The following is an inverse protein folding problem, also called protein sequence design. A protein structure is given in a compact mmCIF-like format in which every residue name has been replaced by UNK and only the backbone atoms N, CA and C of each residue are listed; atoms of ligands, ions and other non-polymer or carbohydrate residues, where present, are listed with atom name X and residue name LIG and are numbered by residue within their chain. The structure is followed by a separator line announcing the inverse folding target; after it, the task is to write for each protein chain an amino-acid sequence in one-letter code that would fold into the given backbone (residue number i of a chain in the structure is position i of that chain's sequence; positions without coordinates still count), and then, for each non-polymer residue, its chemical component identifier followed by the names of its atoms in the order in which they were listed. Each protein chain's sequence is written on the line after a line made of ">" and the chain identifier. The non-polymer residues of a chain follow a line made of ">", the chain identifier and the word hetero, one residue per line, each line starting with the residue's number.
data_IF_307242514388
#
_entry.id   IF_307242514388
#
_cell.length_a   1.000
_cell.length_b   1.000
_cell.length_c   1.000
_cell.angle_alpha   90.00
_cell.angle_beta   90.00
_cell.angle_gamma   90.00
#
_symmetry.space_group_name_H-M   'P 1'
#
loop_
_entity.id
_entity.type
_entity.pdbx_description
1 polymer ?
#
# COMPACT_ATOMS: atom_id res chain seq x y z
N UNK A 1 -2.04 -13.57 -29.64
CA UNK A 1 -0.22 -13.77 -30.27
C UNK A 1 -0.27 -15.23 -30.71
N UNK A 2 0.29 -15.10 -31.74
CA UNK A 2 -0.02 -16.53 -32.86
C UNK A 2 0.77 -17.37 -31.99
N UNK A 3 0.52 -18.94 -32.00
CA UNK A 3 1.15 -19.69 -31.47
C UNK A 3 2.60 -19.81 -31.69
N UNK A 4 2.79 -19.48 -32.84
CA UNK A 4 4.50 -19.81 -33.08
C UNK A 4 5.21 -18.83 -32.26
N UNK A 5 4.90 -17.47 -32.10
CA UNK A 5 5.26 -16.29 -31.05
C UNK A 5 5.61 -16.79 -29.52
N UNK A 6 4.65 -17.90 -29.02
CA UNK A 6 5.00 -17.94 -27.58
C UNK A 6 5.84 -19.23 -28.11
N UNK A 7 6.26 -20.12 -28.75
CA UNK A 7 6.79 -21.05 -29.13
C UNK A 7 8.33 -20.41 -29.23
N UNK A 8 8.09 -19.57 -30.23
CA UNK A 8 9.65 -19.13 -30.26
C UNK A 8 9.88 -18.18 -28.62
N UNK A 9 9.56 -17.66 -28.70
CA UNK A 9 9.88 -16.73 -27.02
C UNK A 9 10.24 -17.79 -25.88
N UNK A 10 9.27 -18.93 -25.75
CA UNK A 10 9.66 -19.91 -24.80
C UNK A 10 10.82 -20.78 -24.84
N UNK A 11 11.61 -21.23 -26.30
CA UNK A 11 12.82 -21.26 -26.52
C UNK A 11 13.94 -19.95 -26.56
N UNK A 12 13.77 -19.06 -26.77
CA UNK A 12 14.24 -17.58 -26.34
C UNK A 12 15.06 -18.03 -24.82
N UNK A 13 14.18 -18.32 -23.91
CA UNK A 13 14.52 -18.03 -22.66
C UNK A 13 15.46 -19.03 -21.88
N UNK A 14 15.05 -20.44 -22.53
CA UNK A 14 15.95 -21.38 -21.85
C UNK A 14 15.65 -22.43 -22.98
N UNK A 15 16.94 -23.75 -22.40
CA UNK A 15 16.85 -24.79 -22.91
C UNK A 15 15.26 -25.44 -23.16
N UNK A 16 14.71 -25.69 -23.97
CA UNK A 16 13.32 -26.38 -23.72
C UNK A 16 13.07 -27.61 -25.44
N UNK A 17 12.33 -28.31 -24.54
CA UNK A 17 12.73 -29.63 -25.36
C UNK A 17 10.87 -29.93 -26.11
N UNK A 18 10.32 -31.01 -26.35
CA UNK A 18 8.77 -31.12 -27.33
C UNK A 18 8.12 -30.91 -25.67
N UNK A 19 7.98 -31.49 -25.04
CA UNK A 19 6.96 -32.23 -23.49
C UNK A 19 7.30 -30.72 -22.96
N UNK A 20 8.13 -30.25 -22.72
CA UNK A 20 8.25 -28.38 -21.83
C UNK A 20 7.46 -27.72 -23.35
N UNK A 21 7.39 -27.41 -23.80
CA UNK A 21 6.29 -26.92 -24.93
C UNK A 21 5.09 -27.21 -24.80
N UNK A 22 4.51 -28.32 -24.81
CA UNK A 22 2.96 -28.78 -25.03
C UNK A 22 3.07 -28.92 -23.52
N UNK A 23 3.34 -29.28 -22.18
CA UNK A 23 2.91 -29.22 -21.08
C UNK A 23 2.22 -27.30 -20.67
N UNK A 24 2.71 -26.60 -21.60
CA UNK A 24 2.52 -25.04 -21.51
C UNK A 24 1.52 -24.99 -22.02
N UNK A 25 1.04 -25.32 -23.59
CA UNK A 25 0.51 -25.26 -24.32
C UNK A 25 -1.15 -26.22 -23.98
N UNK A 26 -1.20 -27.37 -22.94
CA UNK A 26 -2.44 -28.44 -23.11
C UNK A 26 -3.46 -27.48 -22.50
N UNK A 27 -3.15 -26.64 -21.38
CA UNK A 27 -4.22 -25.86 -20.97
C UNK A 27 -5.30 -24.81 -22.05
N UNK A 28 -4.63 -24.67 -23.07
CA UNK A 28 -5.29 -23.73 -23.89
C UNK A 28 -6.21 -24.75 -24.79
N UNK A 29 -6.26 -26.01 -24.91
CA UNK A 29 -6.84 -26.74 -25.77
C UNK A 29 -7.55 -28.16 -25.16
N UNK A 30 -8.99 -28.40 -25.75
CA UNK A 30 -9.79 -28.95 -25.12
C UNK A 30 -9.45 -30.67 -24.91
N UNK A 31 -8.15 -30.64 -25.77
CA UNK A 31 -7.56 -32.19 -25.60
C UNK A 31 -5.83 -32.08 -25.52
N UNK A 32 -5.66 -33.11 -24.93
CA UNK A 32 -3.62 -33.29 -25.07
C UNK A 32 -3.84 -33.74 -26.73
N UNK A 33 -4.39 -34.78 -26.98
CA UNK A 33 -3.93 -34.77 -28.75
C UNK A 33 -4.30 -33.31 -29.42
N UNK A 34 -5.23 -32.56 -29.82
CA UNK A 34 -5.20 -31.44 -30.20
C UNK A 34 -3.80 -30.48 -29.98
N UNK A 35 -3.69 -30.09 -28.48
CA UNK A 35 -2.49 -29.63 -28.16
C UNK A 35 -0.92 -30.29 -29.02
N UNK A 36 -0.66 -31.10 -29.15
CA UNK A 36 0.01 -32.26 -29.96
C UNK A 36 0.27 -32.02 -31.25
N UNK A 37 -1.40 -32.02 -32.28
CA UNK A 37 -1.29 -31.73 -33.17
C UNK A 37 -0.64 -30.47 -33.60
N UNK A 38 -1.67 -28.99 -32.72
CA UNK A 38 -0.96 -27.77 -33.06
C UNK A 38 0.52 -27.42 -32.86
N UNK A 39 1.39 -28.27 -32.07
CA UNK A 39 2.45 -28.05 -31.60
C UNK A 39 3.34 -28.75 -32.87
N UNK A 40 3.24 -29.82 -33.10
CA UNK A 40 3.98 -30.14 -34.53
C UNK A 40 3.71 -29.46 -35.38
N UNK A 41 2.31 -28.95 -35.89
CA UNK A 41 2.24 -28.35 -37.05
C UNK A 41 3.00 -27.11 -36.67
N UNK A 42 3.10 -26.03 -35.73
CA UNK A 42 3.88 -25.00 -35.33
C UNK A 42 5.47 -25.30 -35.54
N UNK A 43 5.43 -26.13 -34.80
CA UNK A 43 7.26 -26.53 -34.79
C UNK A 43 7.76 -26.77 -36.27
N UNK A 44 6.77 -27.80 -37.09
CA UNK A 44 6.84 -28.13 -38.47
C UNK A 44 7.07 -26.35 -39.70
N UNK A 45 6.56 -25.71 -39.22
CA UNK A 45 6.50 -24.46 -40.13
C UNK A 45 7.87 -23.46 -39.62
N UNK A 46 7.66 -23.71 -38.29
CA UNK A 46 9.07 -23.04 -37.72
C UNK A 46 10.48 -23.22 -37.90
N UNK A 47 10.60 -24.81 -38.45
CA UNK A 47 11.80 -25.42 -39.04
C UNK A 47 11.94 -25.19 -40.11
N UNK A 48 10.70 -25.13 -40.86
CA UNK A 48 10.74 -24.89 -42.61
C UNK A 48 11.21 -23.58 -42.81
N UNK A 49 10.48 -22.73 -41.85
CA UNK A 49 10.91 -21.49 -42.12
C UNK A 49 12.17 -20.58 -41.52
N UNK A 50 13.32 -22.01 -41.32
CA UNK A 50 14.84 -21.50 -40.47
C UNK A 50 14.62 -21.01 -39.43
N UNK A 51 13.28 -20.66 -38.62
CA UNK A 51 13.30 -19.70 -37.51
C UNK A 51 14.08 -20.64 -36.25
N UNK A 52 13.74 -22.13 -36.56
CA UNK A 52 13.81 -23.26 -35.29
C UNK A 52 14.48 -24.22 -35.91
N UNK A 53 16.04 -24.73 -34.85
CA UNK A 53 17.02 -25.77 -35.48
C UNK A 53 16.35 -26.90 -34.20
N UNK A 54 16.51 -27.84 -34.41
CA UNK A 54 16.28 -29.28 -33.59
C UNK A 54 17.70 -30.45 -33.54
N UNK A 55 18.10 -29.84 -32.31
CA UNK A 55 19.17 -30.70 -31.77
C UNK A 55 18.74 -32.01 -30.76
N UNK A 56 19.10 -32.66 -31.14
CA UNK A 56 18.35 -33.93 -30.00
C UNK A 56 17.40 -33.48 -30.15
N UNK A 57 17.02 -33.87 -28.54
CA UNK A 57 15.95 -33.61 -28.20
C UNK A 57 15.28 -31.74 -27.94
N UNK A 58 16.20 -31.18 -28.18
CA UNK A 58 15.89 -30.22 -27.85
C UNK A 58 15.82 -28.95 -29.26
N UNK A 59 15.01 -27.83 -28.91
CA UNK A 59 15.13 -26.92 -30.10
C UNK A 59 15.71 -25.54 -29.60
N UNK A 60 16.56 -24.75 -30.73
CA UNK A 60 17.16 -23.59 -30.56
C UNK A 60 16.62 -22.77 -31.53
N UNK A 61 17.11 -21.35 -31.86
CA UNK A 61 16.41 -20.20 -32.66
C UNK A 61 17.44 -20.41 -33.26
N UNK A 62 17.33 -19.85 -34.62
CA UNK A 62 18.45 -19.94 -35.51
C UNK A 62 18.65 -18.45 -35.59
N UNK A 63 19.59 -17.75 -36.35
CA UNK A 63 19.90 -16.59 -36.13
C UNK A 63 18.53 -15.50 -36.84
N UNK A 64 17.54 -16.02 -37.96
CA UNK A 64 16.61 -15.65 -38.63
C UNK A 64 15.60 -15.99 -37.52
N UNK A 65 15.29 -16.66 -36.72
CA UNK A 65 14.63 -16.59 -35.51
C UNK A 65 14.73 -15.72 -34.26
N UNK A 66 15.84 -15.68 -33.98
CA UNK A 66 16.46 -14.48 -33.05
C UNK A 66 16.14 -13.06 -33.55
N UNK A 67 16.13 -12.88 -35.13
CA UNK A 67 15.65 -11.72 -35.30
C UNK A 67 14.27 -11.63 -35.51
N UNK A 68 13.40 -12.53 -35.90
CA UNK A 68 11.50 -12.47 -35.54
C UNK A 68 11.33 -12.24 -34.25
N UNK A 69 11.92 -13.10 -33.25
CA UNK A 69 11.32 -12.41 -31.69
C UNK A 69 12.01 -11.07 -31.37
N UNK A 70 13.10 -10.48 -31.79
CA UNK A 70 13.84 -9.07 -31.56
C UNK A 70 12.60 -8.35 -31.88
N UNK A 71 12.25 -8.10 -33.19
CA UNK A 71 11.57 -7.56 -34.07
C UNK A 71 10.03 -7.48 -33.41
N UNK A 72 9.65 -8.50 -33.07
CA UNK A 72 8.29 -8.60 -31.74
C UNK A 72 8.35 -8.49 -30.50
N UNK A 73 9.59 -8.65 -29.87
CA UNK A 73 9.68 -7.76 -28.53
C UNK A 73 10.11 -5.94 -29.18
N UNK A 74 10.91 -5.31 -29.65
CA UNK A 74 10.96 -4.46 -29.61
C UNK A 74 9.33 -3.57 -30.51
N UNK A 75 8.86 -4.37 -31.13
CA UNK A 75 7.46 -3.62 -31.22
C UNK A 75 6.52 -3.50 -30.24
N UNK A 76 6.55 -4.45 -28.85
CA UNK A 76 5.98 -4.65 -28.28
C UNK A 76 5.71 -3.44 -26.91
N UNK A 77 7.38 -2.56 -26.51
CA UNK A 77 6.75 -1.30 -25.89
C UNK A 77 6.57 -0.51 -26.38
N UNK A 78 6.39 -0.40 -27.70
CA UNK A 78 5.79 0.81 -28.34
C UNK A 78 4.27 0.35 -28.71
N UNK A 79 4.09 -0.53 -28.39
CA UNK A 79 2.44 -1.16 -28.19
C UNK A 79 1.86 -0.79 -27.36
N UNK A 80 2.54 -0.77 -26.15
CA UNK A 80 2.28 -0.56 -24.77
C UNK A 80 1.99 0.89 -24.52
N UNK A 81 3.10 1.76 -24.84
CA UNK A 81 3.39 3.24 -24.90
C UNK A 81 1.72 3.91 -26.06
N UNK A 82 1.71 3.32 -26.81
CA UNK A 82 0.21 3.24 -27.67
C UNK A 82 -0.65 3.35 -26.68
N UNK A 83 -0.58 1.86 -26.30
CA UNK A 83 -2.16 1.61 -25.65
C UNK A 83 -2.40 2.79 -24.60
N UNK A 84 -1.13 2.50 -23.59
CA UNK A 84 -1.57 3.53 -22.72
C UNK A 84 -1.83 4.70 -22.70
N UNK A 85 -1.47 5.47 -23.99
CA UNK A 85 -1.49 6.99 -24.41
C UNK A 85 -2.87 6.70 -24.90
N UNK A 86 -3.37 5.88 -25.66
CA UNK A 86 -4.97 5.86 -25.87
C UNK A 86 -5.93 5.76 -25.03
N UNK A 87 -5.40 5.31 -23.46
CA UNK A 87 -6.92 4.84 -22.83
C UNK A 87 -6.58 6.62 -22.03
N UNK A 88 -5.20 6.79 -21.32
CA UNK A 88 -5.14 7.76 -20.92
C UNK A 88 -5.89 9.09 -21.62
N UNK A 89 -6.15 8.91 -22.69
CA UNK A 89 -6.83 10.42 -23.62
C UNK A 89 -8.30 9.92 -23.41
N UNK A 90 -8.74 8.59 -23.90
CA UNK A 90 -10.55 8.47 -23.83
C UNK A 90 -10.70 8.12 -22.45
N UNK A 91 -10.35 8.63 -21.15
CA UNK A 91 -10.78 8.69 -19.88
C UNK A 91 -10.28 9.57 -19.28
N UNK A 92 -9.69 10.55 -19.84
CA UNK A 92 -8.81 12.15 -18.90
C UNK A 92 -8.24 11.66 -18.34
N UNK A 93 -7.33 10.65 -18.05
CA UNK A 93 -6.56 9.87 -16.74
C UNK A 93 -5.47 9.99 -16.45
N UNK A 94 -4.88 10.11 -15.47
CA UNK A 94 -3.61 10.24 -15.18
C UNK A 94 -2.62 8.70 -14.67
N UNK A 95 -3.95 7.80 -14.34
CA UNK A 95 -3.36 6.60 -13.84
C UNK A 95 -2.18 5.56 -14.32
N UNK A 96 -1.98 6.19 -15.59
CA UNK A 96 -1.24 5.14 -16.69
C UNK A 96 0.18 6.17 -16.64
N UNK A 97 0.35 7.10 -15.94
CA UNK A 97 1.22 8.17 -16.86
C UNK A 97 2.50 7.56 -16.10
N UNK A 98 2.94 6.95 -14.93
CA UNK A 98 3.88 6.21 -14.75
C UNK A 98 4.50 5.24 -15.45
N UNK A 99 3.33 4.40 -16.39
CA UNK A 99 3.60 3.36 -16.62
C UNK A 99 4.10 3.62 -18.22
N UNK A 100 3.67 4.47 -18.87
CA UNK A 100 4.19 5.25 -19.86
C UNK A 100 5.70 5.59 -19.77
N UNK A 101 5.73 6.69 -18.80
CA UNK A 101 7.00 7.05 -18.93
C UNK A 101 7.85 5.82 -18.59
N UNK A 102 7.98 5.20 -17.42
CA UNK A 102 8.93 4.05 -17.78
C UNK A 102 9.39 3.40 -19.32
N UNK A 103 8.37 2.64 -19.53
CA UNK A 103 8.11 2.14 -21.13
C UNK A 103 8.71 3.08 -22.18
N UNK A 104 8.41 4.57 -22.49
CA UNK A 104 9.28 5.73 -22.96
C UNK A 104 11.14 5.67 -22.49
N UNK A 105 11.37 5.52 -21.36
CA UNK A 105 12.34 5.36 -20.64
C UNK A 105 13.43 4.10 -21.55
N UNK A 106 12.81 2.58 -20.70
CA UNK A 106 13.42 1.79 -21.68
C UNK A 106 13.33 1.78 -22.85
N UNK A 107 12.19 2.73 -24.28
CA UNK A 107 12.76 2.85 -25.05
C UNK A 107 13.72 4.00 -25.66
N UNK A 108 14.33 5.00 -25.02
CA UNK A 108 15.30 5.35 -25.06
C UNK A 108 16.67 5.34 -24.80
N UNK A 109 16.52 4.55 -23.61
CA UNK A 109 17.60 3.27 -23.27
C UNK A 109 18.36 2.91 -24.02
N UNK A 110 17.23 1.56 -24.51
CA UNK A 110 17.87 0.99 -25.32
C UNK A 110 17.84 1.22 -26.72
N UNK A 111 17.48 2.05 -27.90
CA UNK A 111 17.86 3.37 -28.71
C UNK A 111 19.01 3.81 -28.82
N UNK A 112 19.61 3.88 -27.65
CA UNK A 112 21.26 4.44 -27.58
C UNK A 112 21.86 3.37 -27.75
N UNK A 113 21.79 1.97 -27.18
CA UNK A 113 22.69 1.04 -27.61
C UNK A 113 22.46 -0.07 -28.48
N UNK A 114 21.31 0.50 -29.43
CA UNK A 114 20.70 -0.50 -30.76
C UNK A 114 20.29 0.99 -31.38
N UNK A 115 20.74 1.61 -32.32
CA UNK A 115 20.14 2.42 -33.49
C UNK A 115 19.07 1.96 -34.27
N UNK A 116 19.38 0.58 -34.87
CA UNK A 116 18.14 0.42 -35.41
C UNK A 116 16.85 0.20 -34.73
N UNK A 117 16.36 0.18 -33.35
CA UNK A 117 15.26 0.12 -32.95
C UNK A 117 15.00 1.89 -32.41
N UNK A 118 15.88 2.59 -32.60
CA UNK A 118 15.11 4.02 -32.92
C UNK A 118 14.52 3.94 -34.32
N UNK A 119 15.48 3.56 -35.24
CA UNK A 119 14.56 3.81 -36.55
C UNK A 119 13.21 2.83 -36.17
N UNK A 120 13.10 1.76 -35.91
CA UNK A 120 11.81 0.77 -36.02
C UNK A 120 10.88 1.83 -35.36
N UNK A 121 11.11 2.37 -33.82
CA UNK A 121 10.03 3.29 -33.14
C UNK A 121 9.85 4.31 -33.98
N UNK A 122 10.13 5.53 -34.64
CA UNK A 122 9.96 6.32 -35.64
C UNK A 122 9.17 5.78 -36.58
N UNK A 123 9.01 4.57 -37.27
CA UNK A 123 8.29 4.02 -38.27
C UNK A 123 7.01 3.48 -37.53
N UNK A 124 7.55 3.07 -36.17
CA UNK A 124 6.09 2.06 -35.69
C UNK A 124 5.22 2.53 -34.82
N UNK A 125 5.83 3.54 -34.06
CA UNK A 125 4.77 4.49 -32.84
C UNK A 125 3.55 4.65 -33.80
N UNK A 126 2.86 4.93 -32.80
CA UNK A 126 1.01 5.46 -33.59
C UNK A 126 0.84 6.78 -32.44
N UNK A 127 1.42 6.92 -32.35
CA UNK A 127 1.49 8.42 -30.67
C UNK A 127 2.55 9.52 -31.37
N UNK A 128 2.08 10.90 -30.72
CA UNK A 128 2.87 11.88 -31.52
C UNK A 128 3.63 12.63 -30.37
N UNK A 129 4.41 13.52 -30.78
CA UNK A 129 4.76 14.23 -29.92
C UNK A 129 3.91 15.39 -28.82
N UNK A 130 3.15 16.02 -29.94
CA UNK A 130 1.81 16.46 -29.37
C UNK A 130 0.64 15.71 -28.04
N UNK A 131 1.02 14.33 -28.22
CA UNK A 131 0.05 13.60 -27.31
C UNK A 131 1.06 13.27 -26.27
N UNK A 132 2.01 13.43 -25.98
CA UNK A 132 3.11 13.81 -24.82
C UNK A 132 2.85 15.26 -24.27
N UNK A 133 2.89 16.52 -25.20
CA UNK A 133 2.73 17.46 -24.58
C UNK A 133 1.35 17.67 -23.86
N UNK A 134 0.46 17.23 -24.70
CA UNK A 134 -1.09 17.02 -23.81
C UNK A 134 -0.75 16.83 -22.59
N UNK A 135 -0.53 15.35 -22.70
CA UNK A 135 -0.76 14.82 -21.00
C UNK A 135 0.55 15.29 -20.40
N UNK A 136 1.48 15.94 -20.59
CA UNK A 136 2.40 16.82 -19.47
C UNK A 136 1.21 18.45 -19.34
N UNK A 137 0.72 18.83 -20.16
CA UNK A 137 -0.23 19.75 -19.72
C UNK A 137 -1.07 19.70 -18.41
N UNK A 138 -1.69 18.56 -18.61
CA UNK A 138 -2.57 17.57 -18.01
C UNK A 138 -2.59 17.62 -16.43
N UNK A 139 -0.83 16.88 -16.23
CA UNK A 139 -0.41 16.46 -15.43
C UNK A 139 0.23 18.17 -14.64
N UNK A 140 0.61 18.91 -15.40
CA UNK A 140 1.11 20.24 -14.91
C UNK A 140 -0.22 20.80 -13.88
N UNK A 141 -1.41 20.68 -14.93
CA UNK A 141 -2.83 21.05 -14.33
C UNK A 141 -3.03 20.53 -12.94
N UNK A 142 -3.17 19.36 -13.40
CA UNK A 142 -3.37 18.53 -11.87
C UNK A 142 -2.43 18.96 -10.68
N UNK A 143 -0.97 19.14 -10.95
CA UNK A 143 -0.61 19.54 -9.90
C UNK A 143 -0.72 20.76 -9.05
N UNK A 144 -0.82 21.83 -10.12
CA UNK A 144 -1.44 23.30 -9.28
C UNK A 144 -2.82 23.39 -9.01
N UNK A 145 -3.84 22.28 -9.39
CA UNK A 145 -5.07 21.94 -8.27
C UNK A 145 -4.64 21.31 -7.39
N UNK A 146 -4.05 20.74 -6.88
CA UNK A 146 -3.58 20.02 -5.76
C UNK A 146 -2.65 20.64 -4.81
N UNK A 147 -1.94 21.71 -5.34
CA UNK A 147 -1.19 22.49 -4.62
C UNK A 147 -1.88 23.35 -4.01
N UNK A 148 -3.09 23.83 -4.99
CA UNK A 148 -4.03 24.46 -3.93
C UNK A 148 -5.33 24.49 -3.33
N UNK A 149 -5.84 22.80 -3.76
CA UNK A 149 -6.37 22.09 -2.24
C UNK A 149 -5.72 22.18 -1.19
N UNK A 150 -4.41 21.51 -1.42
CA UNK A 150 -3.23 21.40 -0.23
C UNK A 150 -3.04 22.90 0.63
N UNK A 151 -3.03 24.13 -0.24
CA UNK A 151 -3.05 25.56 0.68
C UNK A 151 -4.60 25.09 1.23
N UNK A 152 -5.68 25.39 0.73
CA UNK A 152 -7.12 25.77 1.23
C UNK A 152 -7.53 24.60 2.49
N UNK A 153 -6.53 23.17 2.58
CA UNK A 153 -6.99 22.03 3.43
C UNK A 153 -5.95 23.26 4.51
N UNK A 154 -4.70 23.09 4.08
CA UNK A 154 -3.64 23.78 5.20
C UNK A 154 -4.59 25.04 6.19
N UNK A 155 -4.94 26.03 5.60
CA UNK A 155 -5.85 27.00 5.84
C UNK A 155 -6.87 26.76 6.64
N UNK A 156 -7.81 25.51 6.06
CA UNK A 156 -9.25 25.19 7.55
C UNK A 156 -8.85 24.21 8.91
N UNK A 157 -7.60 23.39 8.44
CA UNK A 157 -6.94 22.97 9.52
C UNK A 157 -6.39 24.05 10.60
N UNK A 158 -5.74 25.30 10.48
CA UNK A 158 -5.36 26.09 11.00
C UNK A 158 -6.57 26.91 11.59
N UNK A 159 -7.65 27.35 11.00
CA UNK A 159 -8.84 27.81 11.70
C UNK A 159 -9.68 26.64 12.67
N UNK A 160 -9.50 25.47 12.17
CA UNK A 160 -10.15 24.49 13.36
C UNK A 160 -9.14 24.39 14.26
N UNK A 161 -8.03 24.24 14.45
CA UNK A 161 -6.87 24.59 15.67
C UNK A 161 -7.34 25.86 16.33
N UNK A 162 -7.55 26.94 15.55
CA UNK A 162 -7.52 28.23 16.44
C UNK A 162 -9.21 28.27 17.14
N UNK A 163 -10.18 27.59 16.59
CA UNK A 163 -11.29 27.29 16.92
C UNK A 163 -11.28 26.33 18.32
N UNK A 164 -10.11 25.31 18.62
CA UNK A 164 -10.10 24.78 19.63
C UNK A 164 -11.01 23.54 19.30
N UNK A 165 -11.31 22.90 18.02
CA UNK A 165 -11.72 21.47 17.56
C UNK A 165 -11.08 20.51 18.13
N UNK A 166 -11.80 19.33 18.63
CA UNK A 166 -11.56 18.16 19.15
C UNK A 166 -10.40 17.47 18.34
N UNK A 167 -9.18 17.22 19.40
CA UNK A 167 -8.30 16.08 18.34
C UNK A 167 -7.73 15.20 18.88
N UNK A 168 -6.86 14.28 19.13
CA UNK A 168 -6.34 13.49 19.69
C UNK A 168 -5.02 12.82 19.73
N UNK A 169 -4.54 12.19 20.61
CA UNK A 169 -3.13 11.98 21.01
C UNK A 169 -3.16 10.21 21.11
N UNK A 170 -2.64 9.74 21.04
CA UNK A 170 -2.09 7.87 20.86
C UNK A 170 -0.91 7.63 21.40
N UNK A 171 -1.05 7.18 22.40
CA UNK A 171 0.30 5.96 23.38
C UNK A 171 0.43 5.04 23.61
N UNK A 172 1.41 4.31 23.60
CA UNK A 172 1.48 2.70 23.82
C UNK A 172 1.32 3.08 25.09
N UNK A 173 0.63 1.48 25.75
CA UNK A 173 0.30 1.69 27.22
C UNK A 173 1.63 1.12 27.63
N UNK A 174 2.56 1.85 28.31
CA UNK A 174 3.74 2.07 29.32
C UNK A 174 3.89 2.86 30.19
N UNK A 175 4.97 2.72 31.43
CA UNK A 175 5.10 3.72 32.25
C UNK A 175 5.22 4.98 31.68
N UNK A 176 5.55 5.79 30.84
CA UNK A 176 5.79 7.51 30.21
C UNK A 176 4.49 7.64 30.25
N UNK A 177 3.69 7.04 29.47
CA UNK A 177 2.09 7.35 29.41
C UNK A 177 1.02 7.52 30.45
N UNK A 178 1.76 6.80 31.60
CA UNK A 178 1.22 6.92 32.96
C UNK A 178 1.75 8.56 33.79
N UNK A 179 2.80 8.43 33.61
CA UNK A 179 3.54 9.72 33.60
C UNK A 179 2.64 11.07 32.81
N UNK A 180 2.44 11.33 31.79
CA UNK A 180 1.96 12.06 30.88
C UNK A 180 0.31 11.89 31.80
N UNK A 181 -0.25 11.11 31.56
CA UNK A 181 -1.45 10.79 32.49
C UNK A 181 -1.57 11.29 34.12
N UNK A 182 -0.56 10.60 35.06
CA UNK A 182 -0.38 11.77 36.23
C UNK A 182 -0.05 13.06 36.21
N UNK A 183 0.04 13.96 34.99
CA UNK A 183 0.86 14.98 34.86
C UNK A 183 -1.00 15.50 34.81
N UNK A 184 -1.56 15.47 33.51
CA UNK A 184 -2.94 15.77 33.32
C UNK A 184 -3.80 15.32 34.44
N UNK A 185 -3.58 14.82 35.62
CA UNK A 185 -4.70 14.88 36.78
C UNK A 185 -3.90 15.69 37.44
N UNK A 186 -2.91 15.92 37.80
CA UNK A 186 -2.37 17.30 38.62
C UNK A 186 -2.79 18.50 38.21
N UNK A 187 -3.00 18.67 36.80
CA UNK A 187 -3.34 20.10 36.19
C UNK A 187 -4.52 20.27 36.61
N UNK A 188 -5.43 19.41 36.66
CA UNK A 188 -6.90 20.12 37.36
C UNK A 188 -7.20 19.23 38.31
N UNK A 189 -6.29 18.85 39.39
CA UNK A 189 -6.41 18.44 41.01
C UNK A 189 -7.31 17.70 41.07
N UNK A 190 -7.31 16.65 40.52
CA UNK A 190 -8.87 15.55 40.63
C UNK A 190 -8.64 14.60 41.90
N UNK A 191 -9.57 14.45 43.00
CA UNK A 191 -9.09 13.53 43.72
C UNK A 191 -9.98 11.98 43.73
N UNK A 192 -10.31 12.25 43.05
CA UNK A 192 -10.73 10.84 42.47
C UNK A 192 -11.23 10.97 40.77
N UNK A 193 -10.98 9.46 40.23
CA UNK A 193 -11.50 9.08 38.88
C UNK A 193 -12.85 8.27 38.56
N UNK A 194 -13.28 8.47 37.64
CA UNK A 194 -14.53 7.78 36.79
C UNK A 194 -14.12 6.62 35.96
N UNK A 195 -14.38 5.81 36.08
CA UNK A 195 -13.84 5.09 35.16
C UNK A 195 -14.97 4.24 34.36
N UNK A 196 -15.29 4.13 32.99
CA UNK A 196 -16.72 3.79 32.49
C UNK A 196 -15.98 2.41 31.72
N UNK A 197 -16.91 1.80 31.97
CA UNK A 197 -16.63 0.69 30.91
C UNK A 197 -18.18 -0.28 30.30
N UNK A 198 -17.53 -0.51 29.15
CA UNK A 198 -18.69 -1.38 28.09
C UNK A 198 -19.39 -3.06 29.11
N UNK A 199 -20.33 -2.93 28.44
CA UNK A 199 -20.74 -4.50 28.91
C UNK A 199 -20.43 -5.01 27.71
N UNK A 200 -20.12 -4.53 26.05
CA UNK A 200 -19.27 -5.27 25.52
C UNK A 200 -18.00 -6.33 26.02
N UNK A 201 -17.49 -5.82 27.20
CA UNK A 201 -15.98 -6.04 27.66
C UNK A 201 -16.27 -6.87 28.85
N UNK A 202 -16.42 -7.68 29.16
CA UNK A 202 -17.02 -8.07 30.38
C UNK A 202 -15.72 -8.83 31.40
N UNK A 203 -14.62 -8.82 30.30
CA UNK A 203 -13.15 -8.75 31.44
C UNK A 203 -12.47 -7.98 31.32
N UNK A 204 -13.23 -6.34 31.14
CA UNK A 204 -12.95 -5.84 31.82
C UNK A 204 -13.55 -5.12 33.18
N UNK A 205 -14.55 -5.40 33.36
CA UNK A 205 -15.26 -5.66 34.43
C UNK A 205 -15.00 -6.77 35.40
N UNK A 206 -14.87 -7.47 35.40
CA UNK A 206 -14.34 -8.48 35.85
C UNK A 206 -13.09 -8.30 36.66
N UNK A 207 -12.04 -7.48 35.83
CA UNK A 207 -10.80 -6.52 36.03
C UNK A 207 -10.92 -5.83 37.59
N UNK A 208 -11.80 -5.02 37.15
CA UNK A 208 -12.03 -3.99 38.26
C UNK A 208 -12.34 -4.54 38.93
N UNK A 209 -13.81 -5.56 39.36
CA UNK A 209 -14.63 -6.06 40.37
C UNK A 209 -13.24 -7.12 41.16
N UNK A 210 -12.55 -7.56 40.70
CA UNK A 210 -11.34 -8.68 41.66
C UNK A 210 -9.96 -7.54 41.94
N UNK A 211 -10.04 -6.21 42.14
CA UNK A 211 -8.86 -5.70 42.47
C UNK A 211 -9.79 -4.44 43.88
N UNK A 212 -9.11 -4.42 44.69
CA UNK A 212 -9.91 -3.63 46.13
C UNK A 212 -9.27 -2.19 45.74
N UNK A 213 -8.70 -1.56 45.46
CA UNK A 213 -8.53 0.07 44.87
C UNK A 213 -9.97 0.52 43.80
N UNK A 214 -10.43 -0.53 43.41
CA UNK A 214 -11.72 0.55 42.68
C UNK A 214 -13.08 -0.06 43.75
N UNK A 215 -13.57 1.08 43.47
CA UNK A 215 -15.02 1.35 44.30
C UNK A 215 -16.16 1.30 43.37
N UNK A 216 -17.18 0.20 43.56
CA UNK A 216 -17.78 -0.12 42.25
C UNK A 216 -19.40 0.74 42.47
N UNK A 217 -19.27 1.68 41.67
CA UNK A 217 -20.81 2.21 41.50
C UNK A 217 -21.91 1.86 40.68
N UNK A 218 -21.50 1.33 39.92
CA UNK A 218 -22.76 0.54 39.56
C UNK A 218 -22.26 -1.22 38.43
N UNK A 219 -23.12 -1.23 37.60
CA UNK A 219 -22.43 -2.80 36.47
C UNK A 219 -21.46 -1.98 35.76
N UNK A 220 -21.40 -0.86 35.18
CA UNK A 220 -20.21 -0.41 34.56
C UNK A 220 -19.57 0.71 35.02
N UNK A 221 -19.27 1.32 36.09
CA UNK A 221 -18.58 2.17 36.54
C UNK A 221 -17.78 2.16 37.99
N UNK A 222 -16.71 2.23 37.92
CA UNK A 222 -15.93 2.03 38.96
C UNK A 222 -15.30 3.26 39.17
N UNK A 223 -15.00 3.64 40.85
CA UNK A 223 -14.28 5.16 40.85
C UNK A 223 -12.58 4.17 41.31
N UNK A 224 -11.83 5.27 41.20
CA UNK A 224 -10.34 4.91 41.80
C UNK A 224 -10.42 6.22 42.49
N UNK A 225 -9.34 6.34 43.52
CA UNK A 225 -8.83 7.26 44.54
C UNK A 225 -7.80 7.70 43.76
N UNK A 226 -7.10 8.90 43.50
CA UNK A 226 -5.81 9.34 43.23
C UNK A 226 -4.80 9.05 44.20
N UNK A 227 -5.38 8.98 45.39
CA UNK A 227 -3.81 8.26 46.09
C UNK A 227 -3.39 7.13 45.87
N UNK A 228 -4.40 6.00 45.18
CA UNK A 228 -4.21 4.66 44.32
C UNK A 228 -3.81 4.76 43.30
N UNK A 229 -3.47 5.53 42.26
CA UNK A 229 -2.50 5.85 40.99
C UNK A 229 -1.67 5.06 40.22
N UNK A 230 -0.57 4.68 41.50
CA UNK A 230 0.56 4.13 41.28
C UNK A 230 0.21 2.75 41.26
N UNK A 231 -0.84 2.44 42.25
CA UNK A 231 -1.38 0.74 42.25
C UNK A 231 -2.02 0.49 40.67
N UNK A 232 -3.20 1.31 40.12
CA UNK A 232 -3.48 1.58 38.52
C UNK A 232 -2.61 1.38 37.80
N UNK A 233 -1.38 2.17 38.13
CA UNK A 233 -0.74 1.71 37.32
C UNK A 233 0.08 0.32 36.83
N UNK A 234 0.74 -0.07 38.42
CA UNK A 234 1.20 -1.36 38.02
C UNK A 234 0.14 -2.46 37.44
N UNK A 235 -1.02 -2.25 38.12
CA UNK A 235 -1.52 -3.44 37.37
C UNK A 235 -1.79 -3.41 36.07
N UNK A 236 -2.01 -2.71 35.25
CA UNK A 236 -1.82 -2.01 34.08
C UNK A 236 -0.79 -2.86 33.61
N UNK A 237 0.02 -2.73 33.88
CA UNK A 237 1.50 -2.84 33.41
C UNK A 237 2.46 -4.07 33.40
N UNK A 238 1.64 -4.60 34.89
CA UNK A 238 2.35 -5.96 35.14
C UNK A 238 1.66 -6.94 33.89
N UNK A 239 1.04 -7.15 33.60
CA UNK A 239 0.46 -8.22 32.39
C UNK A 239 -0.08 -7.42 31.23
N UNK A 240 0.57 -7.82 30.29
CA UNK A 240 0.23 -7.30 29.05
C UNK A 240 -1.08 -7.97 28.29
N UNK A 241 -0.85 -9.12 28.46
CA UNK A 241 -1.95 -10.08 27.23
C UNK A 241 -3.13 -9.64 28.44
N UNK A 242 -3.38 -9.22 29.65
CA UNK A 242 -4.72 -9.13 30.12
C UNK A 242 -4.46 -7.19 29.50
N UNK A 243 -3.72 -6.83 29.73
CA UNK A 243 -3.64 -4.79 29.52
C UNK A 243 -4.35 -4.75 27.87
N UNK A 244 -3.84 -6.14 27.33
CA UNK A 244 -4.58 -6.22 25.43
C UNK A 244 -5.93 -6.46 25.37
N UNK A 245 -6.68 -6.90 26.66
CA UNK A 245 -7.66 -7.50 26.55
C UNK A 245 -8.97 -6.61 27.21
N UNK A 246 -8.77 -5.56 27.86
CA UNK A 246 -9.17 -4.77 28.85
C UNK A 246 -9.81 -3.55 28.16
N UNK A 247 -10.91 -3.11 27.97
CA UNK A 247 -10.95 -1.36 27.29
C UNK A 247 -11.96 -0.88 28.40
N UNK A 248 -11.92 0.60 28.60
CA UNK A 248 -12.36 1.66 29.51
C UNK A 248 -11.79 3.04 28.91
N UNK A 249 -12.96 3.81 29.38
CA UNK A 249 -12.63 5.53 29.60
C UNK A 249 -12.37 6.02 31.15
N UNK A 250 -11.64 7.15 30.95
CA UNK A 250 -11.96 7.91 32.24
C UNK A 250 -12.37 9.13 31.72
N UNK A 251 -13.23 9.80 31.93
CA UNK A 251 -13.19 11.42 31.31
C UNK A 251 -12.62 12.10 32.80
N UNK A 252 -11.66 12.79 32.26
CA UNK A 252 -11.26 14.39 32.64
C UNK A 252 -11.49 15.55 32.88
N UNK A 253 -12.51 16.29 33.01
CA UNK A 253 -12.62 17.40 32.65
C UNK A 253 -13.30 17.22 30.72
N UNK A 254 -12.88 18.03 30.03
CA UNK A 254 -13.15 18.34 28.96
C UNK A 254 -12.44 16.85 27.93
N UNK A 255 -11.29 16.30 28.88
CA UNK A 255 -10.65 15.04 28.30
C UNK A 255 -10.90 13.68 28.29
N UNK A 256 -11.31 13.07 27.20
CA UNK A 256 -11.73 11.33 26.88
C UNK A 256 -10.44 10.95 27.14
N UNK A 257 -10.22 10.05 27.94
CA UNK A 257 -8.77 9.13 27.83
C UNK A 257 -9.45 7.40 28.03
N UNK A 258 -9.07 6.96 26.80
CA UNK A 258 -9.47 5.62 26.22
C UNK A 258 -8.52 4.86 26.56
N UNK A 259 -8.08 3.71 27.20
CA UNK A 259 -7.77 2.61 27.15
C UNK A 259 -8.29 1.02 26.02
N UNK A 260 -7.71 0.75 25.69
CA UNK A 260 -7.96 0.27 24.29
C UNK A 260 -6.92 -0.39 23.56
N UNK A 261 -6.71 -1.57 23.60
CA UNK A 261 -5.63 -2.69 23.31
C UNK A 261 -3.69 -2.69 23.40
N UNK A 262 -3.77 -1.96 24.71
CA UNK A 262 -2.20 -1.83 24.98
C UNK A 262 -1.86 -0.17 24.60
N UNK A 263 -3.51 0.25 23.73
CA UNK A 263 -2.93 1.86 23.60
C UNK A 263 -3.91 2.60 24.53
N UNK A 264 -3.29 4.12 24.79
CA UNK A 264 -3.93 5.11 25.54
C UNK A 264 -4.52 6.16 24.75
N UNK A 265 -5.42 6.19 24.18
CA UNK A 265 -6.23 7.73 23.26
C UNK A 265 -6.53 8.80 24.23
N UNK A 266 -5.75 10.00 24.29
CA UNK A 266 -6.22 11.02 24.90
C UNK A 266 -7.12 11.94 23.66
N UNK A 267 -8.36 12.33 23.80
CA UNK A 267 -9.67 12.99 23.15
C UNK A 267 -9.95 14.39 23.84
N UNK A 268 -9.96 15.72 23.37
CA UNK A 268 -10.33 16.61 24.03
C UNK A 268 -9.63 17.79 22.81
N UNK A 269 -9.79 19.14 23.31
CA UNK A 269 -9.65 19.92 22.59
C UNK A 269 -8.61 20.46 22.29
N UNK A 270 -8.11 20.80 20.96
CA UNK A 270 -7.13 21.17 19.99
C UNK A 270 -5.45 21.71 21.11
N UNK A 271 -5.81 22.98 21.62
CA UNK A 271 -5.02 23.27 22.50
C UNK A 271 -4.72 22.16 23.82
N UNK A 272 -5.73 21.65 24.77
CA UNK A 272 -5.26 20.63 25.64
C UNK A 272 -4.52 19.44 25.15
N UNK A 273 -4.78 19.43 24.28
CA UNK A 273 -3.98 17.45 23.72
C UNK A 273 -2.58 18.55 22.92
N UNK A 274 -2.72 19.21 22.64
CA UNK A 274 -1.05 19.91 22.07
C UNK A 274 -0.33 19.90 23.37
N UNK A 275 -0.76 20.75 24.59
CA UNK A 275 0.21 20.47 25.91
C UNK A 275 0.13 19.23 26.16
N UNK A 276 -0.29 18.32 26.11
CA UNK A 276 0.07 16.76 26.69
C UNK A 276 0.87 16.38 25.43
N UNK A 277 0.91 16.79 24.05
CA UNK A 277 1.88 16.43 23.39
C UNK A 277 2.99 16.64 23.83
N UNK A 278 3.38 18.43 23.52
CA UNK A 278 4.00 18.98 24.19
C UNK A 278 5.22 18.27 25.70
N UNK A 279 4.07 17.94 26.82
CA UNK A 279 4.54 16.95 27.59
C UNK A 279 5.55 16.01 27.28
N UNK A 280 4.88 14.78 26.40
CA UNK A 280 5.38 14.25 26.12
C UNK A 280 6.80 14.02 25.59
N UNK A 281 6.98 14.80 24.64
CA UNK A 281 8.15 15.21 24.17
C UNK A 281 9.30 15.62 25.19
N UNK A 282 9.12 16.17 26.42
CA UNK A 282 9.88 16.59 27.17
C UNK A 282 10.30 15.57 28.22
N UNK A 283 9.41 13.98 27.93
CA UNK A 283 9.54 12.97 28.66
C UNK A 283 10.84 11.45 27.89
N UNK A 284 10.47 12.55 26.77
CA UNK A 284 11.65 11.70 25.68
C UNK A 284 13.20 11.95 25.55
N UNK A 285 13.52 13.28 26.01
CA UNK A 285 14.51 13.75 26.72
C UNK A 285 15.15 13.66 27.54
#
# INVERSE_FOLDING_TARGET
>A
MALSDSILLQISQKKTNYNDLLTKMVSNYSSVNSAKAALSRALKNLVAFGEVEKNNDDYFLTEKGRQTIESKLKNKILININDLLEKSRKKSSLEDVDEIVKNLQIFLERSKQDPSFLKTGKTSSNFYISDLEILKKEIDSSVSHYAYISSILSNHITILKNENFEDYLIFNLNAKTFDIFKHVLELYSFEELTIDCSNQYPQTITFFESNNIFIKKNDFTFKLNIKDFDSFKEFLLKDFEQSLSIRFKIYINDILVRFSFGKVYFFGPFTIIEKINKKSEELKS
#
